data_IF_905288316210
#
_entry.id   IF_905288316210
#
_cell.length_a   1.000
_cell.length_b   1.000
_cell.length_c   1.000
_cell.angle_alpha   90.00
_cell.angle_beta   90.00
_cell.angle_gamma   90.00
#
_symmetry.space_group_name_H-M   'P 1'
#
loop_
_entity.id
_entity.type
_entity.pdbx_description
1 polymer ?
#
# COMPACT_ATOMS: atom_id res chain seq x y z
N UNK A 1 3.80 32.07 -23.00
CA UNK A 1 5.00 33.21 -22.80
C UNK A 1 6.27 33.28 -23.48
N UNK A 2 6.41 34.31 -24.93
CA UNK A 2 7.73 34.38 -25.65
C UNK A 2 8.44 34.59 -24.83
N UNK A 3 8.97 34.47 -24.63
CA UNK A 3 10.73 35.06 -24.17
C UNK A 3 11.47 35.44 -25.25
N UNK A 4 12.21 36.96 -25.31
CA UNK A 4 12.48 37.34 -25.55
C UNK A 4 14.19 37.13 -25.97
N UNK A 5 14.11 36.25 -25.75
CA UNK A 5 15.98 35.41 -26.26
C UNK A 5 15.51 33.91 -26.83
N UNK A 6 16.17 33.89 -27.98
CA UNK A 6 15.89 32.48 -28.96
C UNK A 6 16.43 31.70 -28.18
N UNK A 7 15.46 31.21 -27.28
CA UNK A 7 16.12 29.52 -26.58
C UNK A 7 15.86 28.28 -27.64
N UNK A 8 16.62 28.34 -28.96
CA UNK A 8 16.29 27.37 -29.62
C UNK A 8 17.59 26.24 -29.43
N UNK A 9 17.36 26.33 -27.73
CA UNK A 9 18.89 25.13 -27.57
C UNK A 9 18.92 23.64 -28.08
N UNK A 10 19.11 23.11 -29.54
CA UNK A 10 18.86 22.23 -29.91
C UNK A 10 20.22 21.66 -30.06
N UNK A 11 20.82 21.03 -28.87
CA UNK A 11 22.04 20.13 -28.55
C UNK A 11 21.78 18.58 -28.54
N UNK A 12 22.49 17.99 -29.65
CA UNK A 12 22.32 16.77 -29.69
C UNK A 12 22.79 16.09 -28.34
N UNK A 13 22.15 15.27 -27.79
CA UNK A 13 21.84 14.80 -26.31
C UNK A 13 23.19 14.26 -26.28
N UNK A 14 23.96 13.49 -27.45
CA UNK A 14 25.64 12.93 -27.65
C UNK A 14 26.37 14.20 -27.42
N UNK A 15 26.38 15.28 -27.65
CA UNK A 15 27.18 16.73 -27.76
C UNK A 15 26.81 17.39 -26.18
N UNK A 16 26.15 17.37 -26.07
CA UNK A 16 25.93 17.84 -24.42
C UNK A 16 26.28 16.83 -23.84
N UNK A 17 26.26 15.48 -23.76
CA UNK A 17 26.94 14.64 -22.30
C UNK A 17 28.02 14.72 -22.55
N UNK A 18 29.17 15.08 -23.73
CA UNK A 18 30.35 15.25 -23.85
C UNK A 18 31.27 16.51 -22.77
N UNK A 19 30.27 17.62 -23.76
CA UNK A 19 30.74 18.83 -23.45
C UNK A 19 30.05 19.14 -21.37
N UNK A 20 29.43 18.52 -21.20
CA UNK A 20 29.04 18.41 -20.17
C UNK A 20 30.06 18.27 -18.90
N UNK A 21 31.25 17.31 -19.56
CA UNK A 21 32.38 17.12 -18.73
C UNK A 21 32.03 15.77 -17.57
N UNK A 22 31.20 15.39 -18.13
CA UNK A 22 30.55 13.57 -17.18
C UNK A 22 30.69 12.56 -17.84
N UNK A 23 30.98 12.81 -19.26
CA UNK A 23 31.45 11.21 -20.00
C UNK A 23 32.47 11.19 -21.04
N UNK A 24 33.44 10.45 -21.06
CA UNK A 24 34.16 10.74 -21.97
C UNK A 24 33.78 10.25 -23.14
N UNK A 25 34.74 10.49 -24.42
CA UNK A 25 34.26 10.41 -25.86
C UNK A 25 33.29 8.79 -26.04
N UNK A 26 34.10 7.84 -25.33
CA UNK A 26 33.51 6.41 -24.88
C UNK A 26 32.20 5.85 -24.80
N UNK A 27 31.39 7.55 -23.92
CA UNK A 27 30.20 7.35 -23.27
C UNK A 27 30.43 6.48 -21.63
N UNK A 28 31.47 6.48 -21.20
CA UNK A 28 31.92 6.17 -19.83
C UNK A 28 31.89 7.23 -18.68
N UNK A 29 31.02 7.57 -18.07
CA UNK A 29 30.63 8.03 -16.82
C UNK A 29 31.89 8.75 -16.15
N UNK A 30 33.03 9.49 -16.14
CA UNK A 30 34.02 10.42 -15.37
C UNK A 30 33.79 10.63 -14.08
N UNK A 31 32.66 11.38 -13.72
CA UNK A 31 32.05 11.55 -12.26
C UNK A 31 30.78 10.94 -11.73
N UNK A 32 31.21 10.43 -10.84
CA UNK A 32 29.67 10.08 -9.93
C UNK A 32 28.97 10.96 -9.52
N UNK A 33 28.24 11.13 -9.79
CA UNK A 33 26.88 12.38 -9.63
C UNK A 33 26.90 12.31 -7.92
N UNK A 34 27.17 12.81 -7.37
CA UNK A 34 27.50 13.58 -5.89
C UNK A 34 26.45 14.93 -5.27
N UNK A 35 25.60 15.09 -4.42
CA UNK A 35 25.37 16.21 -4.13
C UNK A 35 26.35 17.12 -4.30
N UNK A 36 27.27 17.67 -4.31
CA UNK A 36 27.62 18.27 -4.34
C UNK A 36 27.75 18.67 -5.77
N UNK A 37 27.70 18.04 -7.01
CA UNK A 37 27.53 18.36 -8.08
C UNK A 37 26.28 19.03 -8.54
N UNK A 38 26.32 20.76 -8.78
CA UNK A 38 25.30 21.53 -9.80
C UNK A 38 24.00 20.69 -10.51
N UNK A 39 25.04 19.50 -11.10
CA UNK A 39 23.85 18.75 -11.67
C UNK A 39 23.08 17.73 -11.34
N UNK A 40 23.02 16.91 -9.51
CA UNK A 40 22.69 16.11 -9.22
C UNK A 40 21.15 15.68 -9.46
N UNK A 41 20.52 17.02 -9.55
CA UNK A 41 18.80 17.14 -9.65
C UNK A 41 18.59 16.66 -11.06
N UNK A 42 19.09 17.09 -12.01
CA UNK A 42 19.18 17.11 -13.77
C UNK A 42 19.44 15.90 -13.82
N UNK A 43 20.31 15.12 -13.37
CA UNK A 43 20.87 13.41 -14.17
C UNK A 43 19.59 12.54 -13.57
N UNK A 44 19.27 12.41 -12.62
CA UNK A 44 18.44 11.76 -11.87
C UNK A 44 16.75 12.23 -12.54
N UNK A 45 16.39 13.61 -12.69
CA UNK A 45 15.20 13.99 -13.78
C UNK A 45 15.34 13.23 -15.09
N UNK A 46 16.56 13.38 -15.47
CA UNK A 46 16.62 12.75 -16.98
C UNK A 46 16.59 11.50 -16.77
N UNK A 47 16.80 10.86 -16.57
CA UNK A 47 16.64 8.99 -15.62
C UNK A 47 15.16 8.72 -15.60
N UNK A 48 14.57 9.53 -14.70
CA UNK A 48 13.37 9.24 -14.11
C UNK A 48 12.12 9.32 -15.40
N UNK A 49 12.52 10.85 -15.94
CA UNK A 49 11.27 11.36 -16.71
C UNK A 49 10.66 10.37 -17.72
N UNK A 50 11.46 9.89 -18.61
CA UNK A 50 10.88 9.18 -20.30
C UNK A 50 10.49 7.74 -19.63
N UNK A 51 10.63 7.09 -18.52
CA UNK A 51 10.19 5.90 -17.77
C UNK A 51 8.98 6.36 -17.24
N UNK A 52 8.48 7.48 -16.52
CA UNK A 52 7.23 7.77 -16.19
C UNK A 52 6.51 7.91 -16.94
N UNK A 53 6.79 8.74 -18.05
CA UNK A 53 5.96 8.78 -19.37
C UNK A 53 5.33 7.54 -19.81
N UNK A 54 6.49 6.53 -20.05
CA UNK A 54 6.09 4.99 -20.42
C UNK A 54 5.32 4.64 -19.88
N UNK A 55 5.73 4.52 -18.24
CA UNK A 55 4.86 4.06 -17.09
C UNK A 55 3.17 4.79 -17.36
N UNK A 56 2.84 6.01 -17.66
CA UNK A 56 1.79 6.50 -17.74
C UNK A 56 1.02 5.91 -19.06
N UNK A 57 1.64 5.37 -20.02
CA UNK A 57 1.01 5.00 -21.26
C UNK A 57 0.73 3.70 -20.95
N UNK A 58 1.14 2.69 -20.06
CA UNK A 58 1.37 1.18 -19.84
C UNK A 58 0.25 1.34 -18.94
N UNK A 59 0.18 2.27 -18.42
CA UNK A 59 -1.32 2.15 -17.33
C UNK A 59 -2.97 1.92 -18.47
N UNK A 60 -3.60 1.19 -17.79
CA UNK A 60 -5.45 1.23 -17.70
C UNK A 60 -5.46 2.38 -17.35
N UNK A 61 -6.91 2.43 -17.79
CA UNK A 61 -7.74 3.89 -17.85
C UNK A 61 -7.78 4.01 -16.01
N UNK A 62 -8.32 3.04 -15.32
CA UNK A 62 -8.65 3.25 -13.94
C UNK A 62 -7.21 2.79 -12.87
N UNK A 63 -5.74 2.68 -13.85
CA UNK A 63 -4.85 2.60 -13.40
C UNK A 63 -4.00 3.40 -12.68
N UNK A 64 -3.43 2.74 -11.47
CA UNK A 64 -2.53 3.63 -10.70
C UNK A 64 -1.14 3.38 -10.35
N UNK A 65 -0.26 4.56 -10.38
CA UNK A 65 1.23 4.32 -10.08
C UNK A 65 1.53 4.83 -8.54
N UNK A 66 2.16 4.48 -7.54
CA UNK A 66 2.87 4.56 -6.46
C UNK A 66 4.17 4.54 -6.91
N UNK A 67 5.00 5.57 -6.42
CA UNK A 67 6.15 5.70 -6.46
C UNK A 67 7.06 6.41 -4.72
N UNK A 68 7.63 5.77 -4.57
CA UNK A 68 8.37 5.37 -3.34
C UNK A 68 9.82 6.51 -3.32
N UNK A 69 9.95 7.42 -2.59
CA UNK A 69 10.36 8.32 -2.47
C UNK A 69 11.13 9.24 -1.79
N UNK A 70 12.59 9.54 -1.31
CA UNK A 70 12.81 10.41 -0.11
C UNK A 70 12.84 11.86 -0.41
N UNK A 71 13.49 12.50 0.87
CA UNK A 71 12.84 14.37 0.83
C UNK A 71 14.34 14.41 -0.14
N UNK A 72 15.31 13.81 -0.76
CA UNK A 72 16.10 14.35 -1.87
C UNK A 72 15.18 14.84 -2.96
N UNK A 73 14.76 14.18 -3.63
CA UNK A 73 13.56 14.34 -4.65
C UNK A 73 12.51 14.54 -4.76
N UNK A 74 11.74 14.45 -3.82
CA UNK A 74 10.20 14.37 -3.64
C UNK A 74 9.38 15.63 -4.11
N UNK A 75 10.28 16.75 -4.02
CA UNK A 75 9.27 18.00 -4.55
C UNK A 75 9.34 17.49 -6.21
N UNK A 76 10.72 17.74 -6.62
CA UNK A 76 11.04 17.47 -7.93
C UNK A 76 10.11 15.93 -8.75
N UNK A 77 9.99 15.42 -8.27
CA UNK A 77 9.01 14.14 -8.38
C UNK A 77 8.09 14.40 -8.72
N UNK A 78 7.71 14.77 -7.54
CA UNK A 78 5.80 15.61 -8.00
C UNK A 78 5.59 16.66 -8.81
N UNK A 79 6.24 17.06 -9.08
CA UNK A 79 6.55 18.57 -10.46
C UNK A 79 6.16 17.28 -11.99
N UNK A 80 7.61 16.50 -12.23
CA UNK A 80 7.29 15.67 -12.75
C UNK A 80 5.87 15.07 -13.22
N UNK A 81 5.75 14.35 -11.91
CA UNK A 81 4.09 13.68 -12.22
C UNK A 81 2.92 14.66 -12.17
N UNK A 82 3.25 16.03 -11.99
CA UNK A 82 2.34 16.70 -12.46
C UNK A 82 1.99 17.34 -13.69
N UNK A 83 2.93 17.38 -14.44
CA UNK A 83 3.38 17.36 -15.83
C UNK A 83 2.82 16.58 -16.03
N UNK A 84 3.36 14.89 -16.25
CA UNK A 84 2.98 13.96 -17.27
C UNK A 84 1.84 13.49 -16.50
N UNK A 85 1.36 13.29 -15.72
CA UNK A 85 0.00 12.30 -15.25
C UNK A 85 -1.14 13.49 -15.22
N UNK A 86 -0.62 14.91 -15.04
CA UNK A 86 -1.88 15.55 -14.71
C UNK A 86 -1.88 16.46 -12.68
N UNK A 87 -1.95 17.39 -12.42
CA UNK A 87 -2.18 17.78 -11.14
C UNK A 87 -3.25 17.36 -10.67
N UNK A 88 -4.66 17.39 -11.34
CA UNK A 88 -5.33 16.91 -11.50
C UNK A 88 -5.52 15.46 -11.01
N UNK A 89 -4.95 14.37 -11.43
CA UNK A 89 -4.60 12.84 -11.33
C UNK A 89 -4.16 12.32 -9.62
N UNK A 90 -3.50 13.64 -8.97
CA UNK A 90 -2.82 13.47 -8.12
C UNK A 90 -3.69 12.80 -7.32
N UNK A 91 -3.40 11.37 -6.56
CA UNK A 91 -4.66 10.77 -5.87
C UNK A 91 -3.87 10.90 -4.28
N UNK A 92 -2.32 10.92 -3.92
CA UNK A 92 -2.08 12.07 -2.58
C UNK A 92 -0.73 11.05 -2.50
N UNK A 93 -0.17 11.60 -1.01
CA UNK A 93 0.87 11.48 -0.84
C UNK A 93 0.60 10.44 0.49
N UNK A 94 1.70 9.48 0.69
CA UNK A 94 1.97 8.79 2.06
C UNK A 94 2.98 9.00 2.49
N UNK A 95 2.82 9.66 3.99
CA UNK A 95 4.25 9.38 4.81
C UNK A 95 4.36 8.14 5.45
N UNK A 96 5.58 7.78 5.32
CA UNK A 96 6.04 6.23 5.68
C UNK A 96 7.03 6.80 6.35
N UNK A 97 6.49 6.12 7.75
CA UNK A 97 7.81 6.54 8.63
C UNK A 97 8.05 4.92 9.71
N UNK A 98 9.57 5.03 8.95
CA UNK A 98 10.36 3.70 9.11
C UNK A 98 11.38 3.56 9.58
N UNK A 99 12.08 5.06 10.37
CA UNK A 99 13.31 4.78 11.25
C UNK A 99 12.76 5.77 12.76
N UNK A 100 13.33 5.33 13.48
CA UNK A 100 13.60 5.65 14.77
C UNK A 100 15.17 5.91 15.24
N UNK A 101 16.38 6.95 14.70
CA UNK A 101 16.99 7.24 15.22
C UNK A 101 17.20 8.33 16.24
N UNK A 102 17.77 7.88 17.49
CA UNK A 102 17.79 8.49 18.45
C UNK A 102 19.02 9.60 18.79
N UNK A 103 19.61 10.02 17.50
CA UNK A 103 20.96 10.69 18.10
C UNK A 103 21.09 11.68 16.88
N UNK A 104 20.30 12.81 16.65
CA UNK A 104 20.11 13.49 15.41
C UNK A 104 20.98 14.83 15.83
N UNK A 105 21.47 15.56 15.21
CA UNK A 105 22.22 16.87 15.55
C UNK A 105 21.03 17.81 15.53
N UNK A 106 19.89 17.86 14.38
CA UNK A 106 18.87 18.76 14.28
C UNK A 106 17.58 18.16 14.45
N UNK A 107 17.29 17.95 13.24
CA UNK A 107 16.01 17.22 13.01
C UNK A 107 16.47 15.92 12.56
N UNK A 108 15.70 14.90 13.12
CA UNK A 108 16.02 13.75 12.53
C UNK A 108 14.72 13.11 11.77
N UNK A 109 15.04 12.71 10.31
CA UNK A 109 14.31 12.39 9.28
C UNK A 109 13.89 10.55 9.57
N UNK A 110 12.49 10.71 10.22
CA UNK A 110 12.19 9.36 10.52
C UNK A 110 11.48 8.80 8.98
N UNK A 111 11.20 9.53 8.21
CA UNK A 111 10.02 9.19 6.64
C UNK A 111 10.45 9.13 5.50
N UNK A 112 9.71 8.30 4.83
CA UNK A 112 9.98 7.95 3.47
C UNK A 112 8.41 8.54 2.66
N UNK A 113 8.26 8.85 1.60
CA UNK A 113 6.95 9.02 0.90
C UNK A 113 6.81 8.31 -0.18
N UNK A 114 5.37 8.14 -0.33
CA UNK A 114 4.87 7.13 -1.26
C UNK A 114 3.87 8.22 -2.12
N UNK A 115 4.22 8.43 -3.66
CA UNK A 115 3.47 9.54 -4.14
C UNK A 115 2.05 8.72 -4.83
N UNK A 116 1.20 8.87 -5.14
CA UNK A 116 -0.11 8.45 -5.72
C UNK A 116 -0.35 9.16 -6.92
N UNK A 117 -0.63 8.79 -7.76
CA UNK A 117 -1.26 9.10 -9.35
C UNK A 117 -2.36 8.08 -9.98
N UNK A 118 -3.17 8.73 -10.17
CA UNK A 118 -4.17 7.70 -11.03
C UNK A 118 -4.01 8.00 -12.37
N UNK A 119 -3.94 7.22 -13.83
CA UNK A 119 -4.01 7.43 -14.85
C UNK A 119 -5.37 8.80 -15.50
N UNK A 120 -6.52 8.07 -14.67
CA UNK A 120 -7.68 9.05 -14.71
C UNK A 120 -8.48 8.58 -12.99
N UNK A 121 -8.06 9.54 -12.60
CA UNK A 121 -9.08 10.11 -11.06
C UNK A 121 -10.09 10.41 -10.96
N UNK A 122 -10.39 10.81 -12.35
CA UNK A 122 -12.50 10.58 -12.02
C UNK A 122 -13.42 10.09 -12.00
N UNK A 123 -12.44 8.77 -12.70
CA UNK A 123 -12.88 6.96 -12.89
C UNK A 123 -12.78 6.12 -11.54
N UNK A 124 -12.14 6.89 -10.37
CA UNK A 124 -11.72 5.71 -9.65
C UNK A 124 -12.91 5.79 -8.76
N UNK A 125 -13.07 4.30 -8.46
CA UNK A 125 -13.84 3.85 -7.47
C UNK A 125 -13.20 3.85 -5.92
N UNK A 126 -13.96 4.13 -5.11
CA UNK A 126 -13.87 4.24 -3.18
C UNK A 126 -12.77 2.97 -3.00
N UNK A 127 -11.37 3.36 -2.34
CA UNK A 127 -10.50 2.40 -2.05
C UNK A 127 -10.80 1.88 -0.47
N UNK A 128 -11.53 0.76 -0.54
CA UNK A 128 -12.01 0.30 0.80
C UNK A 128 -11.21 -1.56 0.25
N UNK A 129 -10.63 -1.92 1.78
CA UNK A 129 -10.11 -3.12 2.19
C UNK A 129 -11.32 -3.24 3.20
N UNK A 130 -11.42 -4.64 3.30
CA UNK A 130 -11.72 -5.28 4.49
C UNK A 130 -10.67 -5.41 5.70
N UNK A 131 -11.62 -5.27 6.81
CA UNK A 131 -10.63 -5.01 8.03
C UNK A 131 -9.86 -6.22 7.88
N UNK A 132 -8.55 -6.33 8.44
CA UNK A 132 -8.17 -7.03 9.12
C UNK A 132 -8.34 -7.40 10.76
N UNK A 133 -8.86 -6.11 11.40
CA UNK A 133 -9.09 -5.68 13.02
C UNK A 133 -9.90 -6.51 13.18
N UNK A 134 -11.14 -5.92 12.29
CA UNK A 134 -13.02 -6.28 12.54
C UNK A 134 -12.95 -8.01 11.85
N UNK A 135 -11.77 -8.65 11.22
CA UNK A 135 -11.62 -10.58 11.68
C UNK A 135 -11.41 -10.74 12.88
N UNK A 136 -10.50 -10.28 13.90
CA UNK A 136 -10.20 -10.60 15.01
C UNK A 136 -11.21 -10.41 15.67
N UNK A 137 -11.85 -9.51 15.77
CA UNK A 137 -13.35 -9.25 16.62
C UNK A 137 -14.13 -10.18 15.65
N UNK A 138 -14.76 -10.71 14.71
CA UNK A 138 -15.22 -11.95 14.31
C UNK A 138 -15.12 -12.75 14.59
N UNK A 139 -13.95 -13.22 14.67
CA UNK A 139 -13.41 -14.87 15.28
C UNK A 139 -13.55 -14.68 16.44
N UNK A 140 -12.82 -13.96 17.88
CA UNK A 140 -13.63 -13.81 19.02
C UNK A 140 -15.03 -14.07 18.75
N UNK A 141 -15.70 -13.25 18.28
CA UNK A 141 -17.37 -13.53 19.00
C UNK A 141 -17.85 -14.93 18.16
N UNK A 142 -17.68 -15.44 17.09
CA UNK A 142 -17.30 -16.86 17.17
C UNK A 142 -17.42 -17.89 18.22
N UNK A 143 -15.97 -18.35 18.75
CA UNK A 143 -15.48 -18.11 19.51
C UNK A 143 -16.05 -17.74 20.90
N UNK A 144 -16.64 -17.23 21.31
CA UNK A 144 -17.62 -16.53 22.27
C UNK A 144 -19.51 -17.18 22.10
N UNK A 145 -20.16 -16.98 20.70
CA UNK A 145 -20.56 -18.23 20.77
C UNK A 145 -20.57 -19.59 20.83
N UNK A 146 -19.72 -20.06 19.96
CA UNK A 146 -19.57 -21.30 20.77
C UNK A 146 -19.93 -21.60 22.09
N UNK A 147 -19.07 -20.92 22.95
CA UNK A 147 -18.74 -20.64 24.14
C UNK A 147 -20.38 -20.68 25.10
N UNK A 148 -21.31 -20.03 24.73
CA UNK A 148 -22.25 -19.07 25.75
C UNK A 148 -23.37 -19.48 24.60
N UNK A 149 -23.32 -20.16 23.52
CA UNK A 149 -24.41 -20.44 22.48
C UNK A 149 -25.68 -19.07 22.45
N UNK A 150 -26.68 -18.76 22.94
CA UNK A 150 -27.30 -17.71 22.24
C UNK A 150 -27.92 -17.04 23.59
N UNK A 151 -26.68 -16.97 24.75
CA UNK A 151 -26.43 -15.61 25.78
C UNK A 151 -25.84 -14.58 25.47
N UNK A 152 -26.98 -13.70 24.35
CA UNK A 152 -26.06 -12.54 23.76
C UNK A 152 -25.87 -11.44 25.12
N UNK A 153 -26.25 -11.43 26.33
CA UNK A 153 -25.58 -10.66 26.91
C UNK A 153 -24.35 -11.13 27.32
N UNK A 154 -24.34 -12.15 27.52
CA UNK A 154 -22.74 -12.64 28.30
C UNK A 154 -21.55 -12.29 27.75
N UNK A 155 -22.02 -12.84 25.71
CA UNK A 155 -21.21 -13.09 25.02
C UNK A 155 -21.11 -11.21 24.54
N UNK A 156 -21.93 -10.17 24.35
CA UNK A 156 -21.74 -9.00 24.99
C UNK A 156 -20.64 -8.27 25.63
N UNK A 157 -20.67 -8.66 26.97
CA UNK A 157 -20.04 -8.10 28.34
C UNK A 157 -18.46 -8.96 28.17
N UNK A 158 -18.61 -10.08 28.03
CA UNK A 158 -17.06 -10.58 27.59
C UNK A 158 -16.03 -9.97 26.30
N UNK A 159 -17.07 -9.81 25.04
CA UNK A 159 -16.74 -9.16 24.14
C UNK A 159 -16.07 -7.89 24.42
N UNK A 160 -16.80 -7.09 25.13
CA UNK A 160 -16.57 -5.27 25.56
C UNK A 160 -15.25 -5.85 26.42
N UNK A 161 -14.71 -6.76 26.94
CA UNK A 161 -14.09 -6.98 27.95
C UNK A 161 -12.52 -7.30 27.31
N UNK A 162 -12.78 -8.23 26.05
CA UNK A 162 -11.75 -8.46 25.29
C UNK A 162 -11.24 -7.52 24.54
N UNK A 163 -12.23 -6.67 24.19
CA UNK A 163 -11.84 -5.77 23.20
C UNK A 163 -11.48 -4.36 24.20
N UNK A 164 -11.87 -4.52 25.17
CA UNK A 164 -10.98 -3.48 25.94
C UNK A 164 -9.24 -3.92 26.57
N UNK A 165 -9.43 -4.79 26.54
CA UNK A 165 -7.44 -5.67 26.61
C UNK A 165 -6.41 -5.49 25.71
N UNK A 166 -7.58 -5.67 24.29
CA UNK A 166 -6.66 -5.34 23.48
C UNK A 166 -7.04 -3.91 22.26
N UNK A 167 -7.16 -2.97 23.33
CA UNK A 167 -7.76 -1.79 22.40
C UNK A 167 -6.64 -0.91 21.73
N UNK A 168 -5.27 -1.32 21.52
CA UNK A 168 -4.10 -1.02 21.05
C UNK A 168 -4.74 -1.41 19.46
N UNK A 169 -4.17 -2.80 19.06
CA UNK A 169 -4.58 -3.66 18.55
C UNK A 169 -6.00 -3.74 17.49
N UNK A 170 -7.01 -3.05 18.48
CA UNK A 170 -8.45 -3.01 17.74
C UNK A 170 -8.63 -1.34 17.38
N UNK A 171 -7.35 -0.37 17.69
CA UNK A 171 -7.69 0.86 17.41
C UNK A 171 -8.26 1.06 15.89
N UNK A 172 -9.09 1.72 16.06
CA UNK A 172 -10.24 2.23 14.48
C UNK A 172 -11.11 1.14 14.80
N UNK A 173 -11.63 0.24 15.16
CA UNK A 173 -12.83 -0.61 15.21
C UNK A 173 -13.00 -1.22 16.45
N UNK A 174 -12.87 -1.26 17.56
CA UNK A 174 -12.98 -1.02 19.15
C UNK A 174 -14.25 -0.66 19.38
N UNK A 175 -15.00 0.20 18.69
CA UNK A 175 -16.48 0.43 18.52
C UNK A 175 -17.32 -0.22 18.33
N UNK A 176 -16.95 -1.89 17.39
CA UNK A 176 -17.51 -2.65 17.26
C UNK A 176 -18.25 -3.57 18.63
N UNK A 177 -18.52 -3.00 19.62
CA UNK A 177 -18.97 -3.48 20.90
C UNK A 177 -20.09 -4.11 21.23
N UNK A 178 -21.26 -3.76 20.55
CA UNK A 178 -22.60 -4.43 20.89
C UNK A 178 -22.58 -5.62 19.63
N UNK A 179 -23.55 -6.59 20.17
CA UNK A 179 -23.81 -8.14 19.75
C UNK A 179 -25.65 -8.17 20.23
N UNK A 180 -25.99 -8.65 18.92
CA UNK A 180 -27.50 -8.94 18.73
C UNK A 180 -27.58 -10.56 18.03
N UNK A 181 -28.73 -11.29 17.67
CA UNK A 181 -29.06 -12.24 17.44
C UNK A 181 -28.25 -12.32 15.46
N UNK A 182 -28.13 -11.31 14.78
CA UNK A 182 -27.51 -11.26 14.01
C UNK A 182 -25.76 -11.05 13.88
N UNK A 183 -25.18 -10.88 15.16
CA UNK A 183 -24.07 -10.40 15.30
C UNK A 183 -23.43 -9.47 16.01
N UNK A 184 -22.24 -8.87 15.60
CA UNK A 184 -21.82 -7.96 16.34
C UNK A 184 -21.58 -6.58 15.39
N UNK A 185 -22.15 -5.86 15.87
CA UNK A 185 -22.21 -4.17 15.42
C UNK A 185 -21.68 -2.86 16.36
N UNK A 186 -22.03 -1.82 15.93
CA UNK A 186 -21.92 -0.87 16.23
C UNK A 186 -22.96 0.23 16.09
N UNK A 187 -23.55 1.32 17.19
CA UNK A 187 -24.74 2.29 16.95
C UNK A 187 -23.54 3.83 16.04
N UNK A 188 -24.86 3.69 15.01
CA UNK A 188 -24.66 4.51 14.10
C UNK A 188 -25.36 5.90 14.47
N UNK A 189 -24.78 6.95 14.01
CA UNK A 189 -25.39 8.52 13.79
C UNK A 189 -26.68 8.22 12.32
N UNK A 190 -27.66 8.47 13.28
CA UNK A 190 -28.98 9.01 12.62
C UNK A 190 -29.27 10.02 11.69
N UNK A 191 -29.02 11.33 12.17
CA UNK A 191 -28.75 12.41 12.10
C UNK A 191 -28.27 12.76 10.52
N UNK A 192 -28.76 13.18 9.82
CA UNK A 192 -27.55 13.63 8.69
C UNK A 192 -26.91 14.67 9.13
N UNK A 193 -26.04 15.03 8.14
CA UNK A 193 -24.70 15.85 8.62
C UNK A 193 -24.64 17.22 8.61
N UNK A 194 -25.26 17.58 7.38
CA UNK A 194 -26.09 19.03 6.72
C UNK A 194 -27.36 19.21 7.33
N UNK A 195 -27.86 20.47 7.48
CA UNK A 195 -29.45 20.93 7.42
C UNK A 195 -29.86 19.87 5.83
N UNK A 196 -31.19 19.91 6.00
CA UNK A 196 -31.70 19.58 5.01
C UNK A 196 -32.39 18.01 4.62
N UNK A 197 -31.55 17.51 5.65
CA UNK A 197 -32.51 15.88 6.11
C UNK A 197 -33.74 15.37 5.73
N UNK A 198 -33.82 14.48 5.62
CA UNK A 198 -35.30 13.96 5.48
C UNK A 198 -36.15 14.63 7.06
N UNK A 199 -37.40 14.73 6.99
CA UNK A 199 -38.41 14.38 7.91
C UNK A 199 -39.36 13.84 8.24
N UNK A 200 -39.99 12.96 8.62
CA UNK A 200 -41.52 11.79 8.54
C UNK A 200 -41.47 11.05 10.09
N UNK A 201 -42.87 10.68 10.22
CA UNK A 201 -42.64 10.11 11.69
C UNK A 201 -42.19 8.70 11.81
N UNK A 202 -41.43 8.40 13.05
CA UNK A 202 -40.86 7.11 13.36
C UNK A 202 -41.77 6.60 14.71
N UNK A 203 -42.51 5.82 14.71
CA UNK A 203 -42.95 5.29 16.07
C UNK A 203 -42.43 4.73 16.89
N UNK A 204 -41.82 5.05 18.43
CA UNK A 204 -41.48 3.88 19.48
C UNK A 204 -42.08 2.62 19.23
N UNK A 205 -41.54 1.48 19.30
CA UNK A 205 -41.70 0.02 19.27
C UNK A 205 -42.76 -0.36 20.40
N UNK A 206 -42.53 -0.11 21.43
CA UNK A 206 -42.89 -0.16 22.87
C UNK A 206 -43.95 0.85 22.92
N UNK A 207 -43.39 2.52 23.58
CA UNK A 207 -44.73 3.30 23.72
C UNK A 207 -45.74 3.84 22.37
N UNK A 208 -45.45 3.69 21.29
CA UNK A 208 -46.21 3.88 20.45
C UNK A 208 -46.23 5.13 19.44
N UNK A 209 -45.19 6.25 20.95
CA UNK A 209 -45.17 7.55 20.46
C UNK A 209 -44.04 7.64 19.46
N UNK A 210 -44.13 8.91 18.74
CA UNK A 210 -43.14 9.36 17.80
C UNK A 210 -41.81 9.82 18.08
N UNK A 211 -40.95 9.05 17.75
CA UNK A 211 -39.50 9.20 18.30
C UNK A 211 -38.85 10.50 17.90
N UNK A 212 -38.05 10.69 18.33
CA UNK A 212 -37.05 12.45 18.36
C UNK A 212 -36.93 12.06 17.28
N UNK A 213 -37.08 13.50 16.62
CA UNK A 213 -36.67 13.84 14.74
C UNK A 213 -35.37 14.70 15.31
N UNK A 214 -34.07 14.10 14.71
CA UNK A 214 -32.82 15.06 14.67
C UNK A 214 -33.03 16.14 14.09
N UNK A 215 -32.77 17.33 14.91
CA UNK A 215 -32.79 18.89 14.26
C UNK A 215 -32.12 18.97 12.35
N UNK A 216 -31.22 18.38 11.95
CA UNK A 216 -30.76 18.33 10.89
C UNK A 216 -31.42 17.16 9.91
N UNK A 217 -32.93 16.08 10.55
CA UNK A 217 -33.57 15.25 10.11
C UNK A 217 -32.54 14.06 9.61
N UNK A 218 -33.37 13.08 9.48
CA UNK A 218 -33.03 12.05 9.24
C UNK A 218 -32.04 11.49 7.73
N UNK A 219 -30.73 10.64 8.13
CA UNK A 219 -29.69 10.74 6.97
C UNK A 219 -30.59 9.76 5.55
N UNK A 220 -31.44 9.11 6.42
CA UNK A 220 -32.04 8.50 5.32
C UNK A 220 -33.24 8.43 4.85
N UNK A 221 -33.63 8.06 3.39
CA UNK A 221 -34.96 8.40 3.27
C UNK A 221 -35.96 7.54 4.03
N UNK A 222 -37.70 7.80 4.07
CA UNK A 222 -38.27 7.05 4.91
C UNK A 222 -38.19 6.07 4.37
N UNK A 223 -38.98 5.05 3.37
CA UNK A 223 -38.30 3.72 2.56
C UNK A 223 -37.58 3.26 2.89
N UNK A 224 -36.56 3.57 3.35
CA UNK A 224 -35.17 2.75 4.00
C UNK A 224 -35.08 2.67 5.41
N UNK A 225 -35.38 3.68 5.84
CA UNK A 225 -35.87 3.50 7.60
C UNK A 225 -36.61 2.27 8.08
N UNK A 226 -38.26 2.37 7.16
CA UNK A 226 -38.81 1.64 7.02
C UNK A 226 -38.18 -0.22 6.96
N UNK A 227 -37.75 0.01 5.68
CA UNK A 227 -36.94 -1.48 5.53
C UNK A 227 -35.79 -1.45 6.52
N UNK A 228 -35.09 -0.70 7.09
CA UNK A 228 -34.19 -0.94 8.47
C UNK A 228 -35.09 -1.45 9.69
N UNK A 229 -35.92 -0.76 10.09
CA UNK A 229 -36.80 -0.72 11.02
C UNK A 229 -37.38 -2.28 11.13
N UNK A 230 -37.62 -2.51 9.64
CA UNK A 230 -38.21 -4.36 9.64
C UNK A 230 -37.66 -5.45 9.87
N UNK A 231 -35.91 -4.96 9.17
CA UNK A 231 -35.44 -5.63 8.92
C UNK A 231 -34.32 -5.76 10.32
N UNK A 232 -34.56 -4.90 12.12
CA UNK A 232 -34.36 -4.91 13.24
C UNK A 232 -32.90 -4.37 13.25
N UNK A 233 -32.70 -3.19 11.93
CA UNK A 233 -31.27 -2.73 11.87
C UNK A 233 -31.61 -0.97 13.04
N UNK A 234 -32.51 -0.67 13.22
CA UNK A 234 -32.98 0.43 14.07
C UNK A 234 -32.32 -0.31 16.01
N UNK A 235 -31.90 0.59 16.56
CA UNK A 235 -31.68 0.69 17.78
C UNK A 235 -33.00 1.65 18.69
N UNK A 236 -33.86 1.45 19.22
CA UNK A 236 -34.25 2.09 20.00
C UNK A 236 -33.90 2.64 21.47
N UNK A 237 -34.43 3.71 21.72
CA UNK A 237 -34.00 3.50 23.73
C UNK A 237 -35.39 3.17 24.20
N UNK A 238 -34.92 3.20 25.65
CA UNK A 238 -35.96 2.68 27.00
C UNK A 238 -37.40 3.76 26.08
N UNK A 239 -36.97 4.73 25.50
CA UNK A 239 -38.30 5.53 25.20
C UNK A 239 -38.08 6.23 24.26
N UNK A 240 -39.37 7.01 23.68
CA UNK A 240 -39.24 8.39 22.50
C UNK A 240 -38.40 9.36 22.50
N UNK A 241 -37.73 9.55 23.05
CA UNK A 241 -37.34 10.98 23.68
C UNK A 241 -35.80 10.38 23.60
N UNK A 242 -35.43 9.33 23.20
CA UNK A 242 -33.96 8.98 22.92
C UNK A 242 -34.15 9.05 21.70
N UNK A 243 -32.72 9.34 21.05
CA UNK A 243 -32.82 9.61 19.71
C UNK A 243 -32.33 7.78 19.28
N UNK A 244 -33.20 7.24 17.69
CA UNK A 244 -33.03 5.99 17.53
C UNK A 244 -31.48 6.24 16.79
N UNK A 245 -30.95 5.01 16.43
CA UNK A 245 -29.60 4.91 15.83
C UNK A 245 -29.52 3.79 15.07
N UNK A 246 -29.05 3.67 13.84
CA UNK A 246 -28.91 2.50 13.04
C UNK A 246 -27.80 1.34 13.43
N UNK A 247 -27.97 0.46 12.94
CA UNK A 247 -26.95 -1.04 13.83
C UNK A 247 -25.83 -0.71 12.38
N UNK A 248 -24.44 -0.62 12.86
CA UNK A 248 -23.63 -0.72 11.58
C UNK A 248 -23.07 -2.00 11.95
N UNK A 249 -22.90 -2.93 11.07
CA UNK A 249 -22.43 -4.56 11.18
C UNK A 249 -21.18 -4.64 10.82
N UNK A 250 -20.52 -5.55 11.84
CA UNK A 250 -18.93 -5.90 11.52
C UNK A 250 -18.53 -6.09 10.39
N UNK A 251 -19.49 -6.83 9.86
CA UNK A 251 -19.46 -7.72 8.72
C UNK A 251 -19.19 -6.69 7.12
N UNK A 252 -19.69 -5.26 7.39
CA UNK A 252 -19.25 -4.04 6.60
C UNK A 252 -18.33 -3.16 7.00
N UNK A 253 -17.49 -3.56 8.02
CA UNK A 253 -16.19 -3.04 8.64
C UNK A 253 -15.55 -2.77 7.35
N UNK A 254 -14.88 -1.73 6.72
CA UNK A 254 -13.96 -1.81 5.65
C UNK A 254 -13.16 -0.42 6.60
N UNK A 255 -11.75 -0.88 5.63
CA UNK A 255 -9.96 0.04 6.43
C UNK A 255 -10.14 1.04 4.91
N UNK A 256 -9.39 2.19 5.42
CA UNK A 256 -9.30 3.24 4.49
C UNK A 256 -7.73 3.21 3.72
N UNK A 257 -7.06 3.62 3.00
CA UNK A 257 -5.49 3.95 3.11
C UNK A 257 -5.35 5.09 3.49
N UNK A 258 -4.87 4.89 4.95
CA UNK A 258 -3.87 6.02 5.52
C UNK A 258 -3.28 7.05 4.89
N UNK A 259 -3.00 8.62 4.77
CA UNK A 259 -1.83 9.27 4.77
C UNK A 259 -0.67 8.81 5.56
N UNK A 260 -0.45 8.60 6.74
CA UNK A 260 0.79 7.90 7.41
C UNK A 260 0.27 6.91 7.73
N UNK A 261 1.68 6.32 7.49
CA UNK A 261 1.85 4.51 7.73
C UNK A 261 3.05 4.29 8.94
N UNK A 262 3.00 3.35 9.55
CA UNK A 262 4.51 3.07 10.39
C UNK A 262 4.55 1.87 10.34
N UNK A 263 5.79 1.72 9.85
CA UNK A 263 6.63 0.22 10.06
C UNK A 263 7.98 0.21 10.56
N UNK A 264 8.38 -0.40 11.10
CA UNK A 264 9.68 -1.02 11.66
C UNK A 264 10.55 -0.93 10.35
N UNK A 265 11.56 -0.18 10.02
CA UNK A 265 12.33 -0.45 9.26
C UNK A 265 13.24 -1.72 8.76
N UNK A 266 13.60 -1.89 9.84
CA UNK A 266 14.53 -3.49 10.47
C UNK A 266 13.45 -4.76 10.03
N UNK A 267 11.64 -4.58 9.82
CA UNK A 267 11.48 -5.72 9.57
C UNK A 267 11.23 -6.06 8.05
N UNK A 268 11.85 -4.75 7.44
CA UNK A 268 11.53 -5.55 5.76
C UNK A 268 12.86 -6.59 6.03
N UNK A 269 14.27 -6.09 6.03
CA UNK A 269 15.23 -6.17 6.40
C UNK A 269 15.48 -7.75 6.92
N UNK A 270 14.80 -8.02 7.43
CA UNK A 270 14.85 -9.01 8.48
C UNK A 270 13.90 -10.27 8.23
N UNK A 271 12.65 -9.57 7.45
CA UNK A 271 11.73 -10.45 6.26
C UNK A 271 12.56 -11.31 5.20
N UNK A 272 13.50 -10.35 4.74
CA UNK A 272 14.28 -10.80 3.52
C UNK A 272 15.25 -11.46 4.06
N UNK A 273 16.00 -11.51 4.84
CA UNK A 273 17.43 -12.62 5.37
C UNK A 273 16.19 -13.72 5.57
N UNK A 274 15.71 -13.94 6.17
CA UNK A 274 15.02 -15.19 6.74
C UNK A 274 14.65 -15.68 5.60
N UNK A 275 14.22 -15.44 4.69
CA UNK A 275 14.34 -16.14 2.90
C UNK A 275 15.26 -16.21 2.17
N UNK A 276 15.89 -15.53 2.27
CA UNK A 276 17.38 -15.46 1.38
C UNK A 276 18.67 -15.86 2.23
N UNK A 277 19.33 -14.81 2.28
CA UNK A 277 20.54 -14.44 3.29
C UNK A 277 21.19 -13.45 3.94
N UNK A 278 21.56 -13.24 5.03
CA UNK A 278 22.00 -12.14 5.60
C UNK A 278 23.05 -11.07 4.36
N UNK A 279 22.28 -9.83 4.96
CA UNK A 279 23.64 -8.76 4.11
C UNK A 279 23.94 -8.71 2.83
N UNK A 280 22.81 -9.52 1.95
CA UNK A 280 23.08 -9.75 0.56
C UNK A 280 22.64 -8.37 0.01
N UNK A 281 21.43 -7.59 -0.04
CA UNK A 281 20.84 -6.74 -0.14
C UNK A 281 20.89 -5.63 0.60
N UNK A 282 20.99 -4.08 0.13
CA UNK A 282 20.59 -3.00 0.68
C UNK A 282 19.29 -2.57 0.81
N UNK A 283 18.28 -2.46 2.43
CA UNK A 283 17.10 -1.66 2.18
C UNK A 283 16.08 -2.26 0.76
N UNK A 284 15.47 -3.67 1.08
CA UNK A 284 14.99 -4.20 0.36
C UNK A 284 13.18 -3.54 1.03
N UNK A 285 12.59 -3.52 -0.07
CA UNK A 285 10.93 -2.90 0.35
C UNK A 285 10.44 -3.93 0.65
N UNK A 286 9.51 -3.00 1.97
CA UNK A 286 8.45 -3.78 2.51
C UNK A 286 7.39 -4.89 1.82
N UNK A 287 7.31 -6.54 2.04
CA UNK A 287 5.87 -6.80 1.52
C UNK A 287 4.67 -6.47 1.95
N UNK A 288 4.89 -6.74 3.25
CA UNK A 288 3.54 -5.70 4.29
C UNK A 288 3.48 -4.45 3.75
N UNK A 289 4.27 -3.48 3.28
CA UNK A 289 4.14 -2.07 2.93
C UNK A 289 3.07 -2.51 1.68
N UNK A 290 3.31 -3.08 0.52
CA UNK A 290 3.29 -3.42 -0.45
C UNK A 290 1.93 -3.89 -0.60
N UNK A 291 1.65 -5.09 0.38
CA UNK A 291 0.50 -5.91 0.13
C UNK A 291 -0.65 -5.00 0.95
N UNK A 292 -0.20 -4.10 1.58
CA UNK A 292 -1.05 -2.96 2.09
C UNK A 292 -1.79 -1.84 1.05
N UNK A 293 -0.78 -1.51 0.23
CA UNK A 293 -1.11 -0.67 -1.00
C UNK A 293 -1.76 -1.40 -1.81
N UNK A 294 -1.65 -2.62 -2.06
CA UNK A 294 -1.97 -3.57 -3.47
C UNK A 294 -3.38 -3.55 -2.81
N UNK A 295 -3.21 -4.29 -1.83
CA UNK A 295 -5.28 -4.28 -0.80
C UNK A 295 -6.33 -3.98 -1.23
N UNK A 296 -5.94 -2.41 -1.63
CA UNK A 296 -6.75 -1.50 -2.02
C UNK A 296 -7.35 -1.04 -3.21
N UNK A 297 -5.94 -1.25 -4.32
CA UNK A 297 -6.62 -0.87 -5.50
C UNK A 297 -6.35 -2.08 -6.78
N UNK A 298 -5.74 -3.31 -6.26
CA UNK A 298 -5.61 -4.66 -7.28
C UNK A 298 -6.58 -5.49 -6.96
N UNK A 299 -7.38 -5.85 -8.21
CA UNK A 299 -7.68 -7.00 -7.95
C UNK A 299 -7.96 -8.10 -8.89
N UNK A 300 -8.71 -9.15 -8.71
CA UNK A 300 -8.74 -10.69 -9.24
C UNK A 300 -8.55 -10.46 -11.13
N UNK A 301 -7.44 -10.67 -11.46
CA UNK A 301 -7.00 -10.63 -13.39
C UNK A 301 -6.14 -9.47 -13.35
N UNK A 302 -5.43 -8.75 -12.57
CA UNK A 302 -4.72 -7.48 -12.32
C UNK A 302 -3.48 -7.64 -12.88
N UNK A 303 -2.70 -7.01 -13.92
CA UNK A 303 -1.22 -6.90 -13.73
C UNK A 303 -0.42 -6.11 -12.83
N UNK A 304 0.21 -6.34 -12.36
CA UNK A 304 1.07 -5.16 -11.54
C UNK A 304 2.36 -5.19 -12.24
N UNK A 305 3.00 -3.79 -12.23
CA UNK A 305 4.40 -3.64 -13.40
C UNK A 305 5.39 -3.03 -12.13
N UNK A 306 6.35 -3.35 -11.79
CA UNK A 306 7.28 -3.04 -11.28
C UNK A 306 9.02 -2.96 -11.99
N UNK A 307 9.03 -1.78 -12.84
CA UNK A 307 10.22 -1.30 -13.62
C UNK A 307 11.53 -0.82 -12.82
N UNK A 308 11.73 -1.01 -11.63
CA UNK A 308 12.31 -0.81 -10.49
C UNK A 308 12.66 -1.99 -9.36
N UNK A 309 12.41 -3.09 -10.35
CA UNK A 309 12.18 -4.17 -9.16
C UNK A 309 13.31 -5.18 -7.97
N UNK A 310 14.55 -4.34 -8.07
CA UNK A 310 15.34 -4.65 -7.32
C UNK A 310 15.45 -5.97 -6.50
N UNK A 311 15.52 -6.36 -5.65
CA UNK A 311 15.12 -7.77 -4.79
C UNK A 311 13.29 -8.33 -5.45
N UNK A 312 12.98 -8.02 -5.62
CA UNK A 312 11.65 -8.60 -6.71
C UNK A 312 11.01 -8.91 -5.24
N UNK A 313 10.82 -7.44 -4.40
CA UNK A 313 9.78 -7.94 -3.32
C UNK A 313 8.19 -7.34 -3.90
N UNK A 314 7.98 -7.46 -4.90
CA UNK A 314 6.62 -6.95 -5.24
C UNK A 314 6.35 -8.43 -5.82
N UNK A 315 7.16 -9.48 -6.46
CA UNK A 315 6.69 -10.55 -6.87
C UNK A 315 6.28 -11.51 -5.77
N UNK A 316 6.86 -11.42 -5.00
CA UNK A 316 6.76 -12.06 -3.21
C UNK A 316 5.06 -11.57 -2.52
N UNK A 317 5.08 -10.15 -3.05
CA UNK A 317 3.67 -9.66 -2.52
C UNK A 317 2.40 -10.22 -3.05
N UNK A 318 2.57 -10.22 -4.70
CA UNK A 318 1.84 -10.92 -5.08
C UNK A 318 1.22 -12.23 -5.37
N UNK A 319 2.12 -13.29 -4.74
CA UNK A 319 2.36 -14.56 -4.80
C UNK A 319 1.69 -14.42 -3.20
N UNK A 320 1.85 -13.88 -2.39
CA UNK A 320 1.27 -13.84 -1.00
C UNK A 320 -0.44 -13.37 -1.18
N UNK A 321 -0.43 -12.31 -1.91
CA UNK A 321 -2.07 -11.84 -1.94
C UNK A 321 -2.98 -12.79 -3.21
N UNK A 322 -2.35 -13.79 -4.04
CA UNK A 322 -2.55 -14.53 -4.70
C UNK A 322 -3.46 -15.63 -3.80
N UNK A 323 -2.47 -16.21 -2.93
CA UNK A 323 -2.57 -17.05 -1.47
C UNK A 323 -4.01 -16.56 -0.90
N UNK A 324 -3.86 -15.67 -0.04
CA UNK A 324 -4.68 -15.48 0.65
C UNK A 324 -6.16 -14.59 0.01
N UNK A 325 -5.91 -14.44 -1.08
CA UNK A 325 -7.33 -13.80 -1.94
C UNK A 325 -7.88 -14.99 -3.00
N UNK A 326 -7.53 -15.63 -2.69
CA UNK A 326 -7.52 -17.19 -4.26
C UNK A 326 -7.65 -16.45 -5.32
N UNK A 327 -6.99 -15.18 -5.59
CA UNK A 327 -6.58 -14.74 -6.89
C UNK A 327 -5.86 -15.12 -7.80
N UNK A 328 -5.57 -14.55 -9.14
CA UNK A 328 -5.03 -14.71 -10.02
C UNK A 328 -4.57 -13.46 -10.32
N UNK A 329 -3.90 -12.43 -9.80
CA UNK A 329 -2.91 -11.26 -10.26
C UNK A 329 -1.76 -11.41 -10.82
N UNK A 330 -0.91 -11.07 -11.80
CA UNK A 330 0.14 -11.54 -12.61
C UNK A 330 0.74 -10.35 -12.04
N UNK A 331 2.41 -10.46 -12.12
CA UNK A 331 3.17 -9.30 -12.17
C UNK A 331 4.46 -9.03 -13.16
N UNK A 332 4.78 -7.89 -13.99
CA UNK A 332 5.95 -7.53 -14.69
C UNK A 332 7.01 -7.00 -13.86
N UNK A 333 8.37 -7.29 -13.90
CA UNK A 333 9.45 -6.84 -13.22
C UNK A 333 10.30 -6.23 -14.18
N UNK A 334 10.81 -5.20 -14.74
CA UNK A 334 11.76 -4.90 -15.09
C UNK A 334 13.18 -4.47 -14.37
N UNK A 335 14.39 -5.36 -14.30
CA UNK A 335 15.63 -5.11 -13.99
C UNK A 335 16.74 -5.03 -14.70
N UNK A 336 17.49 -3.56 -14.77
CA UNK A 336 18.93 -3.65 -15.63
C UNK A 336 19.89 -4.66 -14.30
N UNK A 337 20.41 -5.70 -15.73
CA UNK A 337 21.19 -6.76 -14.89
C UNK A 337 22.92 -6.22 -14.17
N UNK A 338 22.89 -5.38 -13.37
CA UNK A 338 23.86 -4.54 -12.75
C UNK A 338 24.61 -5.48 -12.42
N UNK A 339 26.07 -5.58 -12.26
CA UNK A 339 27.10 -6.50 -11.98
C UNK A 339 27.56 -6.33 -10.74
N UNK A 340 27.29 -6.86 -9.57
CA UNK A 340 27.69 -6.97 -8.53
C UNK A 340 29.19 -6.84 -8.15
N UNK A 341 29.92 -7.23 -9.11
CA UNK A 341 31.27 -7.20 -8.92
C UNK A 341 32.26 -6.64 -9.71
N UNK A 342 31.33 -5.18 -10.51
CA UNK A 342 31.70 -3.84 -10.46
C UNK A 342 31.19 -3.07 -9.52
N UNK A 343 29.98 -3.06 -8.51
CA UNK A 343 30.01 -2.52 -7.79
C UNK A 343 31.01 -2.91 -6.27
N UNK A 344 31.09 -4.16 -6.12
CA UNK A 344 32.55 -4.36 -5.11
C UNK A 344 33.70 -3.69 -4.88
N UNK A 345 33.96 -3.42 -6.29
CA UNK A 345 35.51 -2.66 -6.78
C UNK A 345 35.55 -1.70 -6.55
N UNK A 346 34.18 -0.68 -6.62
CA UNK A 346 33.94 0.75 -6.20
C UNK A 346 33.52 1.26 -5.09
N UNK A 347 32.86 0.41 -4.56
CA UNK A 347 31.55 0.56 -3.07
C UNK A 347 32.67 0.30 -2.45
N UNK A 348 32.60 1.69 -1.11
CA UNK A 348 32.92 1.26 0.05
C UNK A 348 32.28 0.90 1.06
N UNK A 349 32.92 0.72 2.31
CA UNK A 349 32.18 0.48 3.50
C UNK A 349 31.26 -0.75 3.71
N UNK A 350 29.97 -0.14 3.87
CA UNK A 350 28.62 -1.57 4.36
C UNK A 350 28.29 -1.88 3.22
N UNK A 351 28.48 -0.90 2.14
CA UNK A 351 27.89 -1.44 0.60
C UNK A 351 29.02 -2.20 -0.27
N UNK A 352 30.21 -1.95 -0.24
CA UNK A 352 31.70 -3.16 -0.15
C UNK A 352 30.82 -4.43 0.34
N UNK A 353 30.38 -4.48 1.84
CA UNK A 353 30.60 -6.00 2.12
C UNK A 353 29.08 -6.38 2.10
N UNK A 354 28.47 -5.56 1.72
CA UNK A 354 27.11 -6.34 0.91
C UNK A 354 26.94 -7.10 -0.04
N UNK A 355 28.21 -5.96 -1.25
CA UNK A 355 28.19 -6.55 -2.85
C UNK A 355 29.29 -8.25 -2.99
N UNK A 356 30.51 -8.01 -1.40
CA UNK A 356 31.23 -9.01 -1.62
C UNK A 356 30.23 -10.28 -0.47
N UNK A 357 29.24 -10.18 0.32
CA UNK A 357 28.06 -11.00 0.54
C UNK A 357 27.30 -12.29 -0.57
N UNK A 358 27.08 -10.80 -1.20
CA UNK A 358 26.41 -10.84 -2.29
C UNK A 358 26.47 -12.25 -3.45
N UNK A 359 28.08 -11.97 -3.83
CA UNK A 359 28.94 -12.64 -4.57
C UNK A 359 29.01 -13.81 -4.47
N UNK A 360 29.09 -14.39 -2.75
CA UNK A 360 29.12 -15.74 -1.79
C UNK A 360 27.96 -16.58 -2.07
N UNK A 361 27.18 -15.79 -1.78
CA UNK A 361 25.11 -16.04 -1.75
C UNK A 361 25.45 -16.54 -3.23
N UNK A 362 25.58 -15.65 -4.30
CA UNK A 362 25.64 -16.22 -6.13
C UNK A 362 25.98 -17.11 -6.13
N UNK A 363 27.37 -17.17 -6.35
CA UNK A 363 28.51 -18.68 -5.89
C UNK A 363 27.97 -19.70 -5.43
N UNK A 364 27.41 -19.13 -3.87
CA UNK A 364 26.81 -21.04 -3.53
C UNK A 364 26.24 -21.49 -4.27
N UNK A 365 25.04 -20.77 -5.19
CA UNK A 365 23.83 -21.13 -6.13
C UNK A 365 24.15 -20.92 -7.15
N UNK A 366 25.36 -21.01 -7.65
CA UNK A 366 26.04 -20.95 -9.16
C UNK A 366 25.22 -20.34 -10.16
N UNK A 367 25.32 -19.28 -9.81
CA UNK A 367 24.29 -18.12 -10.52
C UNK A 367 25.41 -16.63 -11.18
N UNK A 368 25.27 -16.34 -12.07
CA UNK A 368 25.94 -15.15 -12.55
C UNK A 368 25.50 -13.87 -10.62
N UNK A 369 27.04 -13.01 -11.08
CA UNK A 369 26.85 -12.02 -9.71
C UNK A 369 25.96 -10.87 -10.92
N UNK A 370 24.29 -10.83 -10.63
CA UNK A 370 23.66 -9.88 -10.89
C UNK A 370 22.50 -9.58 -10.13
N UNK A 371 22.22 -8.27 -9.70
CA UNK A 371 21.27 -7.96 -9.28
C UNK A 371 19.71 -8.68 -9.40
N UNK A 372 20.17 -9.14 -10.81
CA UNK A 372 18.10 -9.87 -11.43
C UNK A 372 18.63 -11.52 -10.60
N UNK A 373 19.66 -12.16 -10.47
CA UNK A 373 19.73 -13.48 -9.86
C UNK A 373 19.06 -13.08 -9.07
N UNK A 374 19.60 -12.19 -7.75
CA UNK A 374 19.13 -12.37 -6.43
C UNK A 374 17.73 -11.97 -6.40
N UNK A 375 16.86 -11.81 -7.11
CA UNK A 375 15.70 -11.03 -7.19
C UNK A 375 15.03 -12.47 -7.95
N UNK A 376 15.09 -13.18 -8.68
CA UNK A 376 14.99 -14.69 -9.41
C UNK A 376 14.95 -15.19 -8.26
N UNK A 377 15.88 -15.46 -7.63
CA UNK A 377 16.15 -16.29 -6.48
C UNK A 377 15.37 -15.97 -5.50
N UNK A 378 15.13 -14.53 -5.06
CA UNK A 378 13.56 -14.44 -4.13
C UNK A 378 12.18 -14.83 -4.54
N UNK A 379 12.47 -15.08 -5.68
CA UNK A 379 11.04 -15.17 -6.35
C UNK A 379 10.76 -16.70 -6.08
N UNK A 380 11.79 -17.60 -6.06
CA UNK A 380 11.42 -18.99 -6.03
C UNK A 380 11.47 -19.72 -4.86
N UNK A 381 12.19 -18.73 -3.95
CA UNK A 381 12.17 -19.10 -2.22
C UNK A 381 10.82 -18.88 -1.70
N UNK A 382 10.27 -17.59 -2.59
CA UNK A 382 8.78 -16.82 -1.76
C UNK A 382 8.06 -17.60 -2.15
N UNK A 383 8.10 -18.25 -3.46
CA UNK A 383 7.09 -19.30 -4.30
C UNK A 383 6.87 -20.54 -3.63
N UNK A 384 8.08 -20.95 -2.99
CA UNK A 384 8.62 -22.66 -2.09
C UNK A 384 7.82 -22.07 -1.29
N UNK A 385 8.33 -21.47 -0.42
CA UNK A 385 7.52 -21.42 1.17
C UNK A 385 6.21 -21.27 1.29
N UNK A 386 5.67 -20.39 0.38
CA UNK A 386 4.07 -20.52 0.49
C UNK A 386 3.45 -21.53 0.40
N UNK A 387 3.95 -22.12 -1.30
CA UNK A 387 3.50 -23.61 -1.28
C UNK A 387 3.98 -24.73 0.19
N UNK A 388 4.68 -24.56 0.87
CA UNK A 388 4.94 -25.57 2.21
C UNK A 388 4.23 -24.52 3.11
N UNK A 389 3.94 -23.20 3.61
CA UNK A 389 3.35 -23.02 4.55
C UNK A 389 1.95 -23.03 4.30
N UNK A 390 0.88 -23.24 3.02
CA UNK A 390 -0.14 -23.57 2.88
C UNK A 390 -0.62 -24.83 2.05
N UNK A 391 -0.26 -26.03 2.02
CA UNK A 391 -0.24 -26.73 1.37
C UNK A 391 -1.68 -27.44 0.62
N UNK A 392 -2.97 -27.08 1.33
CA UNK A 392 -3.90 -27.33 0.91
C UNK A 392 -4.65 -26.57 0.38
N UNK A 393 -4.33 -25.45 0.13
CA UNK A 393 -4.54 -24.14 -0.47
C UNK A 393 -3.71 -23.19 -1.68
N UNK A 394 -2.75 -23.99 -1.77
CA UNK A 394 -1.83 -23.79 -2.92
C UNK A 394 -1.64 -24.39 -3.83
N UNK A 395 -2.16 -25.46 -4.16
CA UNK A 395 -1.93 -26.99 -5.26
C UNK A 395 -1.84 -26.06 -6.54
N UNK A 396 -3.30 -25.34 -6.67
CA UNK A 396 -3.32 -24.86 -7.83
C UNK A 396 -2.37 -23.65 -8.03
N UNK A 397 -1.90 -23.09 -6.89
CA UNK A 397 -1.33 -21.69 -7.39
C UNK A 397 0.11 -21.65 -7.77
N UNK A 398 -0.03 -20.54 -9.16
CA UNK A 398 1.29 -20.47 -10.05
C UNK A 398 1.95 -19.47 -9.22
N UNK A 399 3.41 -20.18 -8.94
CA UNK A 399 4.25 -19.47 -8.31
C UNK A 399 5.48 -19.50 -9.79
N UNK A 400 5.56 -19.93 -10.61
CA UNK A 400 6.16 -20.06 -11.80
C UNK A 400 6.53 -18.30 -12.41
N UNK A 401 7.72 -18.32 -12.90
CA UNK A 401 7.87 -17.07 -13.98
C UNK A 401 8.64 -17.05 -14.98
N UNK A 402 8.55 -16.22 -16.20
CA UNK A 402 9.68 -16.20 -17.33
C UNK A 402 10.03 -15.38 -17.77
N UNK A 403 11.18 -15.62 -17.76
CA UNK A 403 12.67 -14.23 -18.03
C UNK A 403 12.63 -14.02 -19.37
N UNK A 404 12.87 -12.86 -19.81
CA UNK A 404 12.90 -12.16 -21.04
C UNK A 404 14.32 -11.58 -20.94
N UNK A 405 14.57 -11.37 -22.00
CA UNK A 405 15.75 -10.45 -22.02
C UNK A 405 15.24 -9.55 -23.51
N UNK A 406 15.99 -8.50 -23.57
CA UNK A 406 15.37 -7.07 -24.64
C UNK A 406 17.00 -7.17 -25.12
N UNK A 407 16.47 -7.65 -26.43
CA UNK A 407 17.56 -7.82 -27.69
C UNK A 407 17.92 -6.50 -27.80
N UNK A 408 19.02 -5.85 -27.96
CA UNK A 408 20.11 -5.19 -28.27
C UNK A 408 20.23 -4.61 -29.75
N UNK A 409 19.51 -5.68 -30.63
CA UNK A 409 19.66 -5.04 -31.97
C UNK A 409 19.38 -4.36 -32.81
#
# INVERSE_FOLDING_TARGET
KDFIYGDNFSEKAEDYLIDSGQYDEQGNQLETNVESNGRFHTDWLNMIYPRLKVARDLLTDNGVIFISIDDHEQENLKKVCDEIYGSANFTGCIVLQTATDNNPRQINTEHEYILCYSKNKAIQDYWYADSEKAKLIQEKYLELLQKYGQDIETIQRELRNWIKENAEILKGVSHYDNVDEKGVFHDGDIANTVFGGYKYDVHHPITGKICKIPDKGFRYPEKTMRDMIKNGEIMFGDDETTLIKPKKRLENAKDVLRSVIYEDGRSSTKQFEALMARDIFQNPKSTTILSRLFNFVVEDGDIVMDFFSGSASTAECIMNLNEKKHSNIHYILVQIPESIDKVFLTAKDKAKKTAQNAIKFLDSIGKPHTICEIGKERIRRAGKKIKEDSPLTTQDLDTGFRVLKLDSS
#
